data_IF_089282629986
#
_entry.id   IF_089282629986
#
_cell.length_a   1.000
_cell.length_b   1.000
_cell.length_c   1.000
_cell.angle_alpha   90.00
_cell.angle_beta   90.00
_cell.angle_gamma   90.00
#
_symmetry.space_group_name_H-M   'P 1'
#
loop_
_entity.id
_entity.type
_entity.pdbx_description
1 polymer ?
#
# COMPACT_ATOMS: atom_id res chain seq x y z
N UNK A 1 12.09 -1.59 17.06
CA UNK A 1 11.04 -0.30 15.58
C UNK A 1 10.35 -1.19 14.99
N UNK A 2 8.80 -0.74 15.61
CA UNK A 2 7.77 -0.88 14.72
C UNK A 2 7.83 -0.82 13.09
N UNK A 3 8.61 -1.83 12.15
CA UNK A 3 8.45 -0.87 11.14
C UNK A 3 6.71 -1.73 10.68
N UNK A 4 5.95 -0.19 10.66
CA UNK A 4 4.64 -0.46 10.12
C UNK A 4 4.92 -0.56 8.36
N UNK A 5 4.91 -2.09 8.68
CA UNK A 5 5.12 -2.59 7.05
C UNK A 5 4.10 -2.14 5.80
N UNK A 6 4.07 -1.08 5.07
CA UNK A 6 3.34 -1.30 3.97
C UNK A 6 2.69 -2.06 3.50
N UNK A 7 3.82 -3.17 3.08
CA UNK A 7 3.26 -4.72 2.60
C UNK A 7 2.31 -5.23 3.72
N UNK A 8 2.37 -5.11 4.85
CA UNK A 8 0.99 -5.74 5.88
C UNK A 8 -0.04 -4.94 5.49
N UNK A 9 0.10 -3.20 5.43
CA UNK A 9 -1.34 -2.38 5.71
C UNK A 9 -1.88 -3.30 4.08
N UNK A 10 -1.12 -3.27 3.05
CA UNK A 10 -1.69 -4.01 1.60
C UNK A 10 -2.05 -4.84 2.10
N UNK A 11 -1.63 -6.12 2.14
CA UNK A 11 -2.63 -7.33 2.56
C UNK A 11 -3.84 -7.21 3.17
N UNK A 12 -3.80 -6.53 4.73
CA UNK A 12 -5.34 -6.34 5.11
C UNK A 12 -6.23 -5.59 4.18
N UNK A 13 -5.73 -4.54 3.57
CA UNK A 13 -6.74 -3.99 2.58
C UNK A 13 -6.94 -4.81 1.07
N UNK A 14 -6.25 -5.80 0.80
CA UNK A 14 -7.00 -6.76 0.57
C UNK A 14 -7.38 -7.57 0.74
N UNK A 15 -7.62 -8.12 2.05
CA UNK A 15 -8.26 -9.14 2.30
C UNK A 15 -9.52 -8.85 3.14
N UNK A 16 -10.09 -7.28 3.01
CA UNK A 16 -11.38 -6.69 3.16
C UNK A 16 -11.99 -6.11 1.82
N UNK A 17 -11.37 -6.05 0.60
CA UNK A 17 -11.89 -5.38 -0.79
C UNK A 17 -11.96 -6.70 -1.54
N UNK A 18 -12.85 -6.95 -2.64
CA UNK A 18 -13.30 -8.21 -3.46
C UNK A 18 -12.70 -7.93 -4.21
N UNK A 19 -11.43 -6.77 -4.45
CA UNK A 19 -10.55 -6.55 -5.72
C UNK A 19 -9.23 -6.84 -5.17
N UNK A 20 -8.86 -7.36 -3.59
CA UNK A 20 -7.36 -7.43 -3.24
C UNK A 20 -6.15 -8.14 -3.94
N UNK A 21 -6.96 -8.98 -4.83
CA UNK A 21 -5.62 -9.49 -6.01
C UNK A 21 -5.37 -8.54 -6.94
N UNK A 22 -6.33 -7.77 -7.65
CA UNK A 22 -6.03 -6.55 -8.71
C UNK A 22 -4.99 -5.60 -7.87
N UNK A 23 -5.66 -4.83 -6.51
CA UNK A 23 -4.65 -4.05 -5.32
C UNK A 23 -3.61 -4.71 -5.33
N UNK A 24 -3.49 -5.70 -4.93
CA UNK A 24 -1.95 -6.09 -4.95
C UNK A 24 -0.91 -6.38 -5.73
N UNK A 25 -1.76 -6.83 -6.95
CA UNK A 25 -0.64 -6.82 -8.58
C UNK A 25 -0.43 -5.20 -8.61
N UNK A 26 -1.32 -4.45 -8.50
CA UNK A 26 -0.60 -3.06 -9.18
C UNK A 26 -0.04 -2.20 -7.65
N UNK A 27 0.28 -3.24 -5.89
CA UNK A 27 0.66 -2.65 -5.36
C UNK A 27 2.21 -3.19 -5.14
N UNK A 28 2.13 -4.76 -5.86
CA UNK A 28 3.39 -5.11 -6.34
C UNK A 28 4.50 -4.62 -7.27
N UNK A 29 3.79 -4.42 -8.20
CA UNK A 29 4.15 -3.53 -9.34
C UNK A 29 4.95 -2.24 -9.05
N UNK A 30 4.17 -1.40 -7.92
CA UNK A 30 4.71 -0.33 -7.85
C UNK A 30 3.67 1.04 -8.19
N UNK A 31 2.82 0.21 -8.83
CA UNK A 31 1.81 1.49 -9.66
C UNK A 31 1.00 1.76 -8.54
N UNK A 32 1.37 3.08 -7.53
CA UNK A 32 0.83 3.51 -6.44
C UNK A 32 -0.33 4.99 -6.84
N UNK A 33 0.41 5.26 -8.13
CA UNK A 33 -0.78 6.42 -8.91
C UNK A 33 -1.88 5.33 -9.39
N UNK A 34 -2.01 4.27 -10.06
CA UNK A 34 -3.23 3.59 -10.13
C UNK A 34 -3.93 3.20 -9.47
N UNK A 35 -3.48 3.01 -8.07
CA UNK A 35 -3.64 2.41 -6.81
C UNK A 35 -5.04 3.70 -6.14
N UNK A 36 -4.29 4.89 -6.01
CA UNK A 36 -4.55 6.20 -5.55
C UNK A 36 -6.04 6.51 -6.45
N UNK A 37 -6.67 5.93 -7.90
CA UNK A 37 -7.20 6.47 -8.54
C UNK A 37 -8.21 5.56 -8.68
N UNK A 38 -8.05 4.05 -8.27
CA UNK A 38 -8.93 3.21 -8.30
C UNK A 38 -9.46 2.60 -6.94
N UNK A 39 -8.61 2.46 -5.87
CA UNK A 39 -9.08 2.72 -4.35
C UNK A 39 -8.73 3.75 -3.39
N UNK A 40 -9.34 4.98 -3.81
CA UNK A 40 -9.08 6.07 -3.04
C UNK A 40 -9.31 5.85 -1.38
N UNK A 41 -10.19 4.97 -1.33
CA UNK A 41 -10.28 4.89 0.54
C UNK A 41 -8.93 3.74 0.72
N UNK A 42 -7.93 3.70 0.23
CA UNK A 42 -6.89 2.94 0.60
C UNK A 42 -6.46 3.71 1.75
N UNK A 43 -5.91 2.89 2.90
CA UNK A 43 -5.26 3.57 4.28
C UNK A 43 -3.71 4.20 3.90
N UNK A 44 -3.43 5.37 4.20
CA UNK A 44 -1.84 5.97 3.50
C UNK A 44 -1.12 5.24 3.73
N UNK A 45 -1.33 4.15 5.03
CA UNK A 45 -0.07 3.04 5.65
C UNK A 45 0.07 2.35 4.58
N UNK A 46 -0.28 1.70 3.43
CA UNK A 46 0.27 1.01 2.54
C UNK A 46 1.38 1.70 1.61
N UNK A 47 1.14 2.57 1.83
CA UNK A 47 2.80 4.01 1.16
C UNK A 47 3.72 3.42 1.87
N UNK A 48 3.86 3.80 3.15
CA UNK A 48 4.67 4.07 3.83
C UNK A 48 5.73 3.21 4.01
N UNK A 49 7.01 3.38 3.66
CA UNK A 49 8.23 2.61 3.47
C UNK A 49 8.33 1.68 2.17
N UNK A 50 6.77 1.64 1.49
CA UNK A 50 6.76 1.07 0.05
C UNK A 50 7.42 2.08 -1.26
N UNK A 51 6.69 3.62 -1.10
CA UNK A 51 6.72 4.39 -1.76
C UNK A 51 8.37 5.35 -1.46
N UNK A 52 8.89 5.57 -2.74
CA UNK A 52 10.21 6.04 -2.06
C UNK A 52 9.93 7.55 -1.94
N UNK A 53 8.33 8.48 -2.06
CA UNK A 53 8.54 9.65 -1.56
C UNK A 53 7.41 9.36 -0.19
N UNK A 54 7.41 8.77 0.32
CA UNK A 54 7.27 8.01 1.85
C UNK A 54 8.15 7.45 2.40
N UNK A 55 9.14 7.99 2.73
CA UNK A 55 10.07 7.02 3.60
C UNK A 55 9.56 6.88 4.93
N UNK A 56 9.77 6.01 5.44
CA UNK A 56 9.07 5.36 6.62
C UNK A 56 10.55 6.02 7.70
N UNK A 57 10.06 6.92 8.16
CA UNK A 57 10.78 8.40 9.13
C UNK A 57 11.88 7.40 9.55
N UNK A 58 13.45 7.61 9.64
CA UNK A 58 14.34 7.15 10.40
C UNK A 58 15.31 7.33 9.55
N UNK A 59 16.20 8.33 10.08
CA UNK A 59 17.91 8.77 9.76
C UNK A 59 18.07 9.19 8.68
#
# INVERSE_FOLDING_TARGET
MQTQNAAVAAIQFALETDEGLAFLRCWNEGNFEAIRREWPEVPVSVFVGADPLHPATGA
#
